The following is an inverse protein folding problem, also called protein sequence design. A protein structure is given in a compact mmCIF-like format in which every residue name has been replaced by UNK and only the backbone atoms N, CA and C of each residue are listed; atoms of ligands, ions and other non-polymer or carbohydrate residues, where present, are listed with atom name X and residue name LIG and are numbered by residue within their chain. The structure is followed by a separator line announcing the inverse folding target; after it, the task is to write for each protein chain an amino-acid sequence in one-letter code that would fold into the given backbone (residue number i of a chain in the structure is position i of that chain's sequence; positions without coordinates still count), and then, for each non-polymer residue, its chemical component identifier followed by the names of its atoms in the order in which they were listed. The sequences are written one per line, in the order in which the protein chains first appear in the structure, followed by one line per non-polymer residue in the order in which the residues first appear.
data_IF_083222945841
#
_entry.id   IF_083222945841
#
_cell.length_a   1.000
_cell.length_b   1.000
_cell.length_c   1.000
_cell.angle_alpha   90.00
_cell.angle_beta   90.00
_cell.angle_gamma   90.00
#
_symmetry.space_group_name_H-M   'P 1'
#
loop_
_entity.id
_entity.type
_entity.pdbx_description
1 polymer ?
#
# COMPACT_ATOMS: atom_id res chain seq x y z
N UNK A 1 39.02 -5.30 55.56
CA UNK A 1 38.10 -6.02 54.55
C UNK A 1 36.99 -5.27 54.16
N UNK A 2 35.95 -4.79 54.58
CA UNK A 2 35.00 -4.26 54.70
C UNK A 2 34.62 -2.88 53.46
N UNK A 3 36.15 -1.99 53.85
CA UNK A 3 36.43 -0.78 53.26
C UNK A 3 36.75 -1.47 51.44
N UNK A 4 37.25 -2.16 51.64
CA UNK A 4 38.33 -2.42 50.29
C UNK A 4 36.64 -3.51 48.95
N UNK A 5 35.55 -4.17 49.75
CA UNK A 5 34.56 -4.56 48.84
C UNK A 5 33.72 -3.36 48.52
N UNK A 6 33.32 -2.11 49.65
CA UNK A 6 32.70 -1.02 49.00
C UNK A 6 33.11 0.24 47.90
N UNK A 7 35.06 -0.44 48.04
CA UNK A 7 35.25 0.82 46.67
C UNK A 7 35.05 -0.01 45.30
N UNK A 8 35.06 -1.86 45.54
CA UNK A 8 35.02 -2.33 44.08
C UNK A 8 33.85 -2.24 43.78
N UNK A 9 32.98 -2.44 44.65
CA UNK A 9 31.48 -2.05 43.92
C UNK A 9 31.01 -0.85 43.82
N UNK A 10 31.54 0.30 44.30
CA UNK A 10 31.17 1.35 43.62
C UNK A 10 31.90 1.91 42.21
N UNK A 11 33.00 1.19 41.82
CA UNK A 11 33.45 1.29 40.51
C UNK A 11 33.04 0.76 39.55
N UNK A 12 31.83 -0.72 39.85
CA UNK A 12 31.52 -1.60 39.15
C UNK A 12 30.17 -0.79 38.26
N UNK A 13 29.32 0.14 40.06
CA UNK A 13 28.71 0.55 39.20
C UNK A 13 28.73 2.14 38.33
N UNK A 14 30.16 2.60 38.47
CA UNK A 14 30.30 4.00 37.73
C UNK A 14 31.04 3.24 35.99
N UNK A 15 31.39 2.12 35.99
CA UNK A 15 31.83 1.70 34.85
C UNK A 15 30.15 1.12 34.21
N UNK A 16 29.23 0.33 34.81
CA UNK A 16 28.15 -0.18 34.20
C UNK A 16 27.14 1.42 33.81
N UNK A 17 27.22 2.65 34.40
CA UNK A 17 26.67 3.70 33.93
C UNK A 17 27.37 4.25 32.40
N UNK A 18 28.45 3.88 32.30
CA UNK A 18 28.89 4.79 31.08
C UNK A 18 28.97 3.13 29.78
N UNK A 19 28.46 2.30 30.08
CA UNK A 19 28.53 1.44 28.64
C UNK A 19 26.85 1.18 28.21
N UNK A 20 26.26 1.97 29.30
CA UNK A 20 24.43 2.36 28.30
C UNK A 20 24.10 3.58 27.46
N UNK A 21 25.42 4.24 27.22
CA UNK A 21 25.11 4.94 26.37
C UNK A 21 25.10 4.79 24.89
N UNK A 22 25.96 3.69 24.30
CA UNK A 22 26.25 3.61 23.14
C UNK A 22 25.16 2.26 22.31
N UNK A 23 24.21 2.18 22.96
CA UNK A 23 22.43 1.92 22.05
C UNK A 23 22.37 3.07 21.40
N UNK A 24 22.93 3.69 19.88
CA UNK A 24 21.79 4.36 19.46
C UNK A 24 20.77 3.33 19.15
N UNK A 25 19.91 3.34 19.32
CA UNK A 25 18.59 2.52 18.63
C UNK A 25 18.85 3.22 17.00
N UNK A 26 19.23 2.13 16.18
CA UNK A 26 18.95 2.12 15.07
C UNK A 26 17.54 2.12 14.85
N UNK A 27 16.69 3.66 14.89
CA UNK A 27 15.47 4.12 14.20
C UNK A 27 15.50 3.40 12.99
N UNK A 28 14.70 2.07 13.08
CA UNK A 28 14.26 1.65 11.40
C UNK A 28 14.01 3.34 10.71
N UNK A 29 14.61 2.83 9.49
CA UNK A 29 13.99 3.32 8.18
C UNK A 29 12.73 3.73 8.22
N UNK A 30 12.06 4.50 8.27
CA UNK A 30 10.60 5.35 8.35
C UNK A 30 10.36 5.59 6.74
N UNK A 31 9.91 4.61 6.06
CA UNK A 31 9.93 4.90 4.50
C UNK A 31 8.31 5.55 4.44
N UNK A 32 7.33 5.13 5.14
CA UNK A 32 6.20 5.80 5.26
C UNK A 32 5.50 5.30 6.39
N UNK A 33 4.29 6.75 7.22
CA UNK A 33 3.62 6.61 8.14
C UNK A 33 2.50 6.34 7.49
N UNK A 34 1.43 5.94 8.35
CA UNK A 34 -0.23 6.23 8.26
C UNK A 34 -0.92 5.70 6.78
N UNK A 35 -0.57 4.55 6.51
CA UNK A 35 -0.59 3.53 5.34
C UNK A 35 -0.30 2.69 5.28
N UNK A 36 -1.14 1.55 4.64
CA UNK A 36 -0.95 0.22 4.45
C UNK A 36 -0.70 -0.40 3.06
N UNK A 37 0.45 -0.80 2.30
CA UNK A 37 0.61 -1.63 1.79
C UNK A 37 0.15 -3.11 1.66
N UNK A 38 -1.24 -2.99 0.84
CA UNK A 38 -1.75 -4.74 0.68
C UNK A 38 -1.26 -5.16 -0.45
N UNK A 39 -0.22 -6.74 -0.38
CA UNK A 39 0.04 -7.20 -0.82
C UNK A 39 -1.09 -8.70 -1.00
N UNK A 40 -0.67 -8.85 -3.08
CA UNK A 40 -2.16 -9.75 -3.11
C UNK A 40 -0.94 -10.93 -3.89
N UNK A 41 -1.18 -12.16 -3.17
CA UNK A 41 -1.15 -13.53 -3.50
C UNK A 41 -1.99 -14.48 -4.45
N UNK A 42 -1.92 -15.36 -4.86
CA UNK A 42 -2.92 -16.61 -5.28
C UNK A 42 -2.11 -18.28 -5.09
N UNK A 43 -1.44 -18.36 -5.94
CA UNK A 43 -1.09 -20.31 -5.94
C UNK A 43 0.73 -20.13 -5.21
N UNK A 44 0.69 -20.65 -4.54
CA UNK A 44 2.65 -21.26 -4.02
C UNK A 44 2.95 -22.20 -4.59
N UNK A 45 3.82 -22.31 -5.46
CA UNK A 45 3.98 -24.06 -5.75
C UNK A 45 5.45 -24.24 -5.83
N UNK A 46 6.51 -25.13 -5.94
CA UNK A 46 7.35 -25.55 -6.47
C UNK A 46 7.66 -25.92 -7.51
N UNK A 47 6.48 -26.45 -8.10
CA UNK A 47 6.74 -27.68 -9.18
C UNK A 47 5.38 -26.94 -10.58
N UNK A 48 4.64 -26.66 -9.96
CA UNK A 48 3.50 -25.70 -10.88
C UNK A 48 3.94 -24.08 -11.32
N UNK A 49 4.51 -23.63 -12.67
CA UNK A 49 4.36 -22.61 -13.04
C UNK A 49 3.35 -22.05 -13.80
N UNK A 50 3.18 -20.60 -13.28
CA UNK A 50 1.83 -19.65 -13.92
C UNK A 50 2.10 -18.25 -13.63
N UNK A 51 1.45 -17.27 -14.08
CA UNK A 51 2.11 -15.72 -13.73
C UNK A 51 1.16 -15.46 -13.12
N UNK A 52 0.41 -16.16 -12.02
CA UNK A 52 0.11 -16.05 -10.47
C UNK A 52 0.79 -17.22 -9.78
N UNK A 53 1.76 -17.86 -9.85
CA UNK A 53 2.46 -18.60 -9.25
C UNK A 53 3.94 -18.16 -8.93
N UNK A 54 4.07 -18.70 -7.68
CA UNK A 54 5.52 -18.31 -6.82
C UNK A 54 6.09 -19.19 -6.40
N UNK A 55 7.05 -19.94 -6.22
CA UNK A 55 7.48 -20.49 -5.23
C UNK A 55 7.68 -20.30 -3.82
N UNK A 56 7.76 -21.30 -2.87
CA UNK A 56 7.58 -21.62 -1.65
C UNK A 56 9.18 -20.60 -1.11
N UNK A 57 10.22 -20.99 -1.73
CA UNK A 57 11.41 -19.94 -1.70
C UNK A 57 11.33 -18.54 -1.98
N UNK A 58 10.93 -18.03 -3.28
CA UNK A 58 10.07 -16.85 -3.52
C UNK A 58 9.47 -16.22 -2.62
N UNK A 59 8.56 -16.62 -2.05
CA UNK A 59 7.60 -16.23 -1.50
C UNK A 59 8.14 -15.76 0.27
N UNK A 60 8.80 -16.95 0.53
CA UNK A 60 9.70 -16.35 1.66
C UNK A 60 10.86 -15.57 1.82
N UNK A 61 11.49 -15.24 0.97
CA UNK A 61 12.71 -14.56 0.48
C UNK A 61 12.05 -13.40 0.03
N UNK A 62 10.60 -12.69 -0.68
CA UNK A 62 10.33 -11.31 -0.18
C UNK A 62 9.84 -10.70 1.17
N UNK A 63 9.04 -11.92 1.83
CA UNK A 63 8.80 -11.69 3.49
C UNK A 63 9.73 -11.10 4.04
N UNK A 64 10.59 -11.64 4.52
CA UNK A 64 12.12 -11.80 5.16
C UNK A 64 13.00 -10.49 4.55
N UNK A 65 12.74 -10.09 3.29
CA UNK A 65 13.48 -8.94 2.49
C UNK A 65 12.49 -7.71 3.55
N UNK A 66 11.11 -7.58 3.36
CA UNK A 66 10.57 -6.44 3.86
C UNK A 66 10.88 -6.56 5.42
N UNK A 67 10.59 -7.87 6.19
CA UNK A 67 11.15 -7.59 7.28
C UNK A 67 12.73 -6.50 7.74
N UNK A 68 13.66 -7.46 6.69
CA UNK A 68 14.90 -6.63 7.23
C UNK A 68 14.89 -5.33 6.41
N UNK A 69 13.93 -4.78 6.02
CA UNK A 69 13.58 -3.56 5.40
C UNK A 69 12.57 -2.75 6.64
N UNK A 70 12.44 -3.28 7.83
CA UNK A 70 11.71 -2.76 8.74
C UNK A 70 9.85 -2.55 8.56
N UNK A 71 10.16 -3.43 7.33
CA UNK A 71 8.17 -3.01 7.50
C UNK A 71 7.51 -4.19 8.62
N UNK A 72 6.42 -3.23 8.77
CA UNK A 72 5.36 -3.56 9.98
C UNK A 72 4.27 -4.84 9.45
N UNK A 73 4.34 -6.14 9.62
CA UNK A 73 2.99 -6.88 8.72
C UNK A 73 2.29 -6.68 10.20
N UNK A 74 0.58 -6.45 9.58
CA UNK A 74 -0.38 -5.94 10.10
C UNK A 74 -1.65 -6.97 10.08
N UNK A 75 -2.50 -7.33 11.14
CA UNK A 75 -3.66 -8.29 10.87
C UNK A 75 -5.03 -7.15 9.82
N UNK A 76 -5.75 -8.52 9.22
CA UNK A 76 -6.43 -7.80 8.99
C UNK A 76 -7.45 -6.85 10.35
N UNK A 77 -7.96 -7.34 11.35
CA UNK A 77 -8.59 -6.45 12.29
C UNK A 77 -7.46 -4.89 12.58
N UNK A 78 -6.43 -5.10 12.46
CA UNK A 78 -5.64 -3.74 12.39
C UNK A 78 -5.59 -2.93 11.56
N UNK A 79 -5.41 -3.69 9.83
CA UNK A 79 -5.97 -2.96 9.10
C UNK A 79 -7.60 -2.07 9.01
N UNK A 80 -8.52 -3.31 9.52
CA UNK A 80 -9.82 -2.57 9.62
C UNK A 80 -10.08 -1.32 11.07
N UNK A 81 -9.66 -1.69 11.90
CA UNK A 81 -9.12 -0.59 12.77
C UNK A 81 -9.12 1.03 12.25
N UNK A 82 -7.86 0.76 11.31
CA UNK A 82 -6.88 2.12 10.54
C UNK A 82 -7.68 2.39 10.19
N UNK A 83 -8.55 1.51 8.84
CA UNK A 83 -9.96 1.77 8.14
C UNK A 83 -10.80 3.18 9.00
N UNK A 84 -11.16 2.39 10.44
CA UNK A 84 -12.12 3.68 11.12
C UNK A 84 -11.44 4.04 12.09
N UNK A 85 -10.07 4.47 11.54
CA UNK A 85 -9.85 5.88 12.73
C UNK A 85 -8.27 5.68 13.63
N UNK A 86 -7.76 4.47 13.91
CA UNK A 86 -6.87 3.82 14.60
C UNK A 86 -5.29 4.28 13.59
N UNK A 87 -4.27 4.03 14.55
CA UNK A 87 -2.92 4.23 13.96
C UNK A 87 -2.58 2.98 13.22
N UNK A 88 -1.43 2.78 12.52
CA UNK A 88 -0.71 1.57 11.78
C UNK A 88 0.38 1.93 12.21
N UNK A 89 1.37 1.14 12.77
CA UNK A 89 2.48 1.05 12.70
C UNK A 89 3.36 1.50 10.94
N UNK A 90 4.49 2.84 11.07
CA UNK A 90 5.50 2.87 9.77
C UNK A 90 5.75 1.80 9.08
N UNK A 91 5.31 1.91 8.52
CA UNK A 91 5.88 0.99 7.01
C UNK A 91 4.99 -0.44 6.96
N UNK A 92 3.76 -0.28 7.62
CA UNK A 92 2.45 -1.05 7.58
C UNK A 92 2.53 -1.82 6.33
N UNK A 93 2.11 -2.90 6.77
CA UNK A 93 1.62 -4.38 5.45
C UNK A 93 0.72 -4.97 5.60
N UNK A 94 0.10 -5.26 4.75
CA UNK A 94 -1.33 -6.56 4.73
C UNK A 94 -0.89 -7.37 3.87
N UNK A 95 -0.66 -8.69 4.28
CA UNK A 95 -0.67 -9.93 3.51
C UNK A 95 -1.66 -10.83 2.69
N UNK A 96 -1.86 -10.81 1.99
CA UNK A 96 -3.51 -11.33 1.17
C UNK A 96 -3.62 -12.52 -0.17
N UNK A 97 -3.99 -13.64 0.22
CA UNK A 97 -4.39 -14.45 -0.83
C UNK A 97 -5.82 -15.02 -1.07
N UNK A 98 -5.84 -14.79 -2.60
CA UNK A 98 -7.31 -15.06 -3.57
C UNK A 98 -7.49 -16.55 -3.25
N UNK A 99 -8.05 -16.46 -4.40
CA UNK A 99 -8.97 -18.25 -4.60
C UNK A 99 -8.75 -19.25 -3.37
N UNK A 100 -7.88 -19.26 -2.78
CA UNK A 100 -8.59 -20.16 -0.98
C UNK A 100 -7.83 -21.68 -1.82
N UNK A 101 -6.88 -21.53 -2.77
CA UNK A 101 -5.66 -22.50 -2.86
C UNK A 101 -5.46 -23.41 -1.77
N UNK A 102 -5.14 -25.30 -2.22
CA UNK A 102 -4.84 -25.81 -0.95
C UNK A 102 -3.52 -24.98 -0.31
N UNK A 103 -2.65 -24.50 -1.53
CA UNK A 103 -1.22 -24.05 -1.99
C UNK A 103 -1.51 -23.10 -0.46
N UNK A 104 -2.16 -22.40 0.12
CA UNK A 104 -2.40 -21.25 1.04
C UNK A 104 -1.86 -22.20 2.86
N UNK A 105 -2.65 -22.91 2.79
CA UNK A 105 -2.58 -24.19 4.01
C UNK A 105 -0.82 -24.92 3.82
N UNK A 106 -0.58 -25.44 2.71
CA UNK A 106 0.55 -26.64 2.94
C UNK A 106 1.58 -25.56 2.61
N UNK A 107 1.85 -24.52 2.39
CA UNK A 107 3.11 -23.87 2.01
C UNK A 107 2.60 -22.29 2.73
N UNK A 108 2.09 -21.30 2.25
CA UNK A 108 2.39 -20.28 2.51
C UNK A 108 2.09 -19.89 3.80
N UNK A 109 0.99 -20.81 4.64
CA UNK A 109 0.72 -20.46 6.15
C UNK A 109 1.58 -20.71 6.86
N UNK A 110 3.11 -21.93 6.44
CA UNK A 110 3.56 -22.25 7.14
C UNK A 110 5.10 -21.78 7.03
N UNK A 111 5.45 -20.59 6.10
CA UNK A 111 5.94 -19.40 5.93
C UNK A 111 5.72 -18.64 6.99
N UNK A 112 4.45 -18.12 6.81
CA UNK A 112 3.38 -16.80 7.65
C UNK A 112 3.75 -17.45 9.01
N UNK A 113 3.86 -18.79 9.74
CA UNK A 113 3.83 -19.02 10.95
C UNK A 113 5.39 -19.26 11.84
N UNK A 114 6.22 -19.27 10.75
CA UNK A 114 7.25 -19.27 10.64
C UNK A 114 8.26 -18.10 11.27
N UNK A 115 7.49 -17.28 10.09
CA UNK A 115 7.91 -15.62 10.57
C UNK A 115 7.07 -14.65 11.28
N UNK A 116 5.96 -15.26 12.05
CA UNK A 116 5.56 -14.29 12.68
C UNK A 116 3.47 -13.85 11.89
N UNK A 117 4.30 -13.85 10.67
CA UNK A 117 3.51 -12.91 9.69
C UNK A 117 1.97 -13.09 9.47
N UNK A 118 0.95 -12.41 10.12
CA UNK A 118 -0.49 -12.56 9.83
C UNK A 118 -0.43 -11.95 8.41
N UNK A 119 -2.10 -13.08 7.82
CA UNK A 119 -1.97 -13.44 6.71
C UNK A 119 -4.01 -13.18 6.62
N UNK A 120 -4.14 -12.80 5.36
CA UNK A 120 -5.84 -13.05 4.67
C UNK A 120 -6.04 -14.68 3.86
N UNK A 121 -6.81 -15.28 3.90
CA UNK A 121 -6.74 -16.21 2.46
C UNK A 121 -8.82 -15.28 2.40
N UNK A 122 -8.83 -15.55 1.17
CA UNK A 122 -10.23 -14.96 0.15
C UNK A 122 -10.46 -16.21 -0.45
N UNK A 123 -11.30 -16.98 -0.30
CA UNK A 123 -12.06 -18.31 0.03
C UNK A 123 -13.33 -18.12 -1.49
N UNK A 124 -13.16 -19.12 -2.32
CA UNK A 124 -14.19 -19.26 -2.98
C UNK A 124 -14.98 -20.19 -2.50
N UNK A 125 -16.26 -19.73 -1.60
CA UNK A 125 -16.51 -20.99 -0.81
C UNK A 125 -17.82 -22.27 -1.55
N UNK A 126 -17.92 -21.59 -2.65
CA UNK A 126 -18.39 -22.77 -3.58
C UNK A 126 -17.34 -24.21 -4.25
N UNK A 127 -16.35 -23.81 -3.68
CA UNK A 127 -15.49 -24.94 -3.96
C UNK A 127 -14.89 -25.87 -3.07
N UNK A 128 -15.37 -25.84 -1.58
CA UNK A 128 -15.71 -25.83 -0.42
C UNK A 128 -16.02 -27.98 -0.42
N UNK A 129 -16.93 -27.95 -1.49
CA UNK A 129 -17.50 -29.15 -1.39
C UNK A 129 -16.59 -30.10 -2.41
N UNK A 130 -15.51 -29.43 -2.87
CA UNK A 130 -15.31 -30.45 -4.64
C UNK A 130 -14.15 -29.60 -4.53
N UNK A 131 -13.19 -29.96 -3.44
CA UNK A 131 -11.89 -28.68 -3.59
C UNK A 131 -10.83 -29.52 -4.72
N UNK A 132 -11.61 -30.49 -5.30
CA UNK A 132 -10.62 -30.51 -6.88
C UNK A 132 -11.66 -30.48 -7.79
N UNK A 133 -12.57 -29.59 -8.31
CA UNK A 133 -13.36 -28.99 -9.57
C UNK A 133 -12.20 -28.00 -10.12
N UNK A 134 -11.14 -27.64 -9.41
CA UNK A 134 -10.18 -26.97 -10.51
C UNK A 134 -8.60 -27.30 -10.69
N UNK A 135 -8.27 -26.83 -11.94
CA UNK A 135 -6.69 -27.73 -11.85
C UNK A 135 -5.61 -27.01 -10.95
N UNK A 136 -6.21 -26.24 -9.79
CA UNK A 136 -5.27 -25.87 -9.01
C UNK A 136 -6.16 -26.18 -7.82
N UNK A 137 -5.66 -26.96 -6.76
CA UNK A 137 -6.36 -27.95 -5.31
C UNK A 137 -7.47 -26.74 -4.86
N UNK A 138 -7.93 -26.74 -4.28
CA UNK A 138 -8.35 -25.50 -3.49
C UNK A 138 -8.81 -26.21 -2.11
N UNK A 139 -8.58 -25.59 -0.72
CA UNK A 139 -8.71 -25.99 0.52
C UNK A 139 -9.40 -26.66 1.00
N UNK A 140 -9.85 -27.62 1.60
CA UNK A 140 -10.51 -28.78 1.88
C UNK A 140 -11.51 -28.25 3.56
N UNK A 141 -12.62 -28.41 3.87
CA UNK A 141 -13.30 -28.11 5.34
C UNK A 141 -12.26 -28.68 6.48
N UNK A 142 -11.57 -29.58 6.18
CA UNK A 142 -10.36 -29.43 7.74
C UNK A 142 -9.37 -29.00 7.58
N UNK A 143 -8.89 -28.17 6.56
CA UNK A 143 -7.54 -27.53 6.45
C UNK A 143 -8.30 -25.95 6.65
N UNK A 144 -9.89 -25.71 6.15
CA UNK A 144 -10.44 -23.79 6.48
C UNK A 144 -10.60 -24.22 8.01
N UNK A 145 -11.41 -25.22 9.21
CA UNK A 145 -11.47 -25.64 9.96
C UNK A 145 -10.31 -25.36 11.37
N UNK A 146 -9.15 -25.80 10.44
CA UNK A 146 -7.70 -25.45 11.00
C UNK A 146 -7.43 -23.96 11.04
N UNK A 147 -7.84 -23.41 9.73
CA UNK A 147 -7.06 -21.93 10.00
C UNK A 147 -8.22 -21.14 10.43
N UNK A 148 -9.42 -21.61 11.06
CA UNK A 148 -10.40 -20.49 11.33
C UNK A 148 -9.94 -20.30 12.35
N UNK A 149 -9.67 -21.52 13.36
CA UNK A 149 -8.99 -21.11 14.86
C UNK A 149 -7.97 -20.23 14.94
N UNK A 150 -7.17 -19.82 14.27
CA UNK A 150 -5.99 -18.46 14.75
C UNK A 150 -6.44 -17.19 13.84
N UNK A 151 -7.90 -17.22 14.60
CA UNK A 151 -8.18 -15.58 14.56
C UNK A 151 -7.47 -14.37 14.76
N UNK A 152 -7.22 -13.66 14.48
CA UNK A 152 -6.25 -12.65 15.11
C UNK A 152 -4.85 -12.87 14.00
N UNK A 153 -4.52 -14.18 13.64
CA UNK A 153 -2.94 -14.54 12.65
C UNK A 153 -3.58 -14.68 11.51
N UNK A 154 -4.55 -16.15 11.25
CA UNK A 154 -5.23 -15.94 9.28
C UNK A 154 -6.56 -15.44 9.92
N UNK A 155 -6.98 -14.98 8.84
CA UNK A 155 -8.63 -14.42 8.38
C UNK A 155 -8.80 -15.05 7.03
N UNK A 156 -9.59 -15.65 7.32
CA UNK A 156 -10.66 -16.85 6.31
C UNK A 156 -11.78 -15.50 5.74
N UNK A 157 -11.82 -14.67 4.50
CA UNK A 157 -12.82 -13.49 3.84
C UNK A 157 -13.23 -13.80 2.81
N UNK A 158 -14.35 -13.63 1.66
CA UNK A 158 -14.69 -13.69 0.31
C UNK A 158 -14.21 -13.46 -0.14
N UNK A 159 -14.18 -15.01 -1.49
CA UNK A 159 -13.76 -14.47 -2.62
C UNK A 159 -15.11 -14.88 -3.82
N UNK A 160 -16.68 -14.67 -2.78
CA UNK A 160 -17.80 -14.99 -3.55
C UNK A 160 -18.03 -16.54 -3.29
N UNK A 161 -19.19 -16.93 -3.49
CA UNK A 161 -19.42 -18.33 -3.63
C UNK A 161 -19.20 -19.33 -4.83
N UNK A 162 -19.89 -18.18 -5.89
CA UNK A 162 -20.44 -18.60 -7.13
C UNK A 162 -19.86 -17.45 -8.20
N UNK A 163 -19.28 -16.68 -7.77
CA UNK A 163 -19.18 -15.44 -9.15
C UNK A 163 -18.03 -15.20 -9.27
N UNK A 164 -16.87 -15.95 -8.87
CA UNK A 164 -15.09 -16.14 -9.73
C UNK A 164 -15.17 -17.17 -10.96
N UNK A 165 -16.49 -16.31 -12.22
CA UNK A 165 -16.55 -17.05 -13.86
C UNK A 165 -16.43 -16.01 -14.68
N UNK A 166 -16.98 -15.83 -15.65
CA UNK A 166 -17.20 -15.43 -16.75
C UNK A 166 -18.10 -16.12 -17.99
N UNK A 167 -18.73 -14.92 -18.29
CA UNK A 167 -19.97 -15.52 -19.26
C UNK A 167 -19.40 -14.24 -20.38
N UNK A 168 -19.10 -15.01 -21.74
CA UNK A 168 -19.15 -14.10 -22.74
C UNK A 168 -17.47 -13.73 -22.42
N UNK A 169 -16.67 -13.64 -21.71
CA UNK A 169 -15.69 -12.77 -20.94
C UNK A 169 -15.65 -11.59 -20.55
N UNK A 170 -16.56 -11.87 -19.92
CA UNK A 170 -17.88 -11.12 -19.19
C UNK A 170 -17.76 -11.30 -17.17
N UNK A 171 -17.28 -11.07 -16.05
CA UNK A 171 -17.18 -11.34 -14.88
C UNK A 171 -18.73 -11.37 -14.60
N UNK A 172 -18.72 -12.42 -14.09
CA UNK A 172 -20.49 -12.73 -13.02
C UNK A 172 -21.00 -12.00 -12.11
N UNK A 173 -19.84 -10.99 -11.55
CA UNK A 173 -20.19 -10.15 -10.51
C UNK A 173 -20.46 -8.76 -10.74
N UNK A 174 -20.28 -8.67 -11.87
CA UNK A 174 -20.26 -7.43 -12.58
C UNK A 174 -21.53 -7.49 -13.98
N UNK A 175 -21.97 -8.67 -14.23
CA UNK A 175 -22.97 -8.41 -15.36
C UNK A 175 -23.96 -9.32 -15.44
N UNK A 176 -25.27 -8.27 -16.13
CA UNK A 176 -26.40 -9.45 -16.74
C UNK A 176 -25.68 -11.01 -17.35
N UNK A 177 -26.30 -12.03 -16.83
CA UNK A 177 -26.06 -13.27 -17.25
C UNK A 177 -27.30 -13.64 -18.40
N UNK A 178 -26.67 -14.17 -19.23
CA UNK A 178 -27.96 -15.01 -20.00
C UNK A 178 -28.55 -16.50 -19.34
N UNK A 179 -29.57 -16.25 -19.08
CA UNK A 179 -30.40 -17.26 -18.59
C UNK A 179 -31.70 -17.84 -19.51
N UNK A 180 -31.19 -19.29 -20.30
CA UNK A 180 -32.71 -20.09 -20.93
C UNK A 180 -32.69 -18.52 -22.18
N UNK A 181 -32.01 -18.46 -22.45
CA UNK A 181 -32.07 -17.66 -24.03
C UNK A 181 -32.45 -16.20 -24.08
N UNK A 182 -32.53 -15.46 -22.50
CA UNK A 182 -32.86 -14.32 -22.15
C UNK A 182 -31.91 -13.54 -21.22
N UNK A 183 -31.64 -11.64 -21.25
CA UNK A 183 -30.78 -11.55 -20.84
C UNK A 183 -31.46 -11.29 -18.92
N UNK A 184 -31.10 -11.97 -17.86
CA UNK A 184 -30.67 -11.23 -16.56
C UNK A 184 -31.62 -10.12 -16.11
N UNK A 185 -32.82 -9.82 -15.65
CA UNK A 185 -33.50 -8.64 -14.87
C UNK A 185 -32.59 -7.81 -14.14
N UNK A 186 -32.84 -7.01 -13.79
CA UNK A 186 -31.90 -6.39 -12.79
C UNK A 186 -32.45 -6.91 -11.39
N UNK A 187 -33.37 -7.19 -11.01
CA UNK A 187 -33.84 -7.71 -9.71
C UNK A 187 -33.24 -9.04 -9.63
N UNK A 188 -33.23 -10.27 -10.70
CA UNK A 188 -31.90 -11.29 -10.87
C UNK A 188 -31.01 -11.40 -10.58
N UNK A 189 -30.20 -10.05 -11.54
CA UNK A 189 -28.67 -9.98 -11.04
C UNK A 189 -28.39 -9.83 -9.36
N UNK A 190 -29.64 -8.53 -9.08
CA UNK A 190 -29.56 -7.86 -7.62
C UNK A 190 -29.31 -9.03 -6.53
N UNK A 191 -30.70 -10.44 -6.64
CA UNK A 191 -30.90 -11.21 -6.10
C UNK A 191 -29.69 -12.13 -6.33
N UNK A 192 -28.92 -12.38 -7.25
CA UNK A 192 -27.97 -13.64 -7.41
C UNK A 192 -26.56 -12.77 -6.61
N UNK A 193 -26.40 -12.10 -6.83
CA UNK A 193 -25.35 -10.98 -6.38
C UNK A 193 -25.57 -11.11 -5.00
N UNK A 194 -26.32 -10.51 -4.47
CA UNK A 194 -26.32 -10.56 -3.04
C UNK A 194 -26.77 -12.03 -2.24
N UNK A 195 -27.32 -12.87 -2.61
CA UNK A 195 -27.90 -13.91 -2.31
C UNK A 195 -26.07 -14.96 -2.03
N UNK A 196 -25.56 -14.96 -3.30
CA UNK A 196 -23.87 -15.66 -3.25
C UNK A 196 -23.39 -14.80 -2.16
N UNK A 197 -23.12 -13.57 -1.98
CA UNK A 197 -22.50 -13.02 -0.70
C UNK A 197 -22.75 -13.44 0.20
N UNK A 198 -23.94 -13.44 0.70
CA UNK A 198 -24.96 -14.09 1.70
C UNK A 198 -24.33 -14.98 2.25
N UNK A 199 -24.94 -16.51 1.38
CA UNK A 199 -24.13 -17.65 1.45
C UNK A 199 -22.80 -17.90 1.88
N UNK A 200 -21.74 -17.23 1.06
CA UNK A 200 -20.22 -17.31 1.54
C UNK A 200 -20.26 -16.70 2.59
N UNK A 201 -20.74 -15.07 2.93
CA UNK A 201 -20.19 -15.21 4.56
C UNK A 201 -21.05 -16.34 5.61
N UNK A 202 -22.34 -16.59 5.21
CA UNK A 202 -22.36 -18.08 6.26
C UNK A 202 -22.27 -19.14 6.10
N UNK A 203 -20.61 -19.77 5.41
CA UNK A 203 -20.08 -20.28 4.66
C UNK A 203 -18.97 -20.41 6.07
N UNK A 204 -18.18 -19.16 5.48
CA UNK A 204 -17.10 -18.72 6.31
C UNK A 204 -17.17 -17.84 7.46
N UNK A 205 -18.37 -18.28 8.35
CA UNK A 205 -18.79 -17.97 9.32
C UNK A 205 -18.29 -19.13 10.34
N UNK A 206 -19.42 -20.28 9.68
CA UNK A 206 -19.18 -21.86 10.11
C UNK A 206 -17.69 -22.19 10.65
N UNK A 207 -16.40 -21.61 9.78
CA UNK A 207 -14.97 -22.08 10.10
C UNK A 207 -14.82 -20.93 11.11
N UNK A 208 -14.77 -19.73 10.68
CA UNK A 208 -14.57 -18.76 11.37
C UNK A 208 -15.07 -17.37 12.03
N UNK A 209 -15.69 -17.78 13.60
CA UNK A 209 -16.90 -16.52 13.68
C UNK A 209 -16.48 -15.20 13.30
N UNK A 210 -17.62 -14.57 13.09
CA UNK A 210 -17.11 -13.31 12.28
C UNK A 210 -16.20 -13.01 11.23
N UNK A 211 -16.07 -13.92 10.26
CA UNK A 211 -15.66 -13.30 8.95
C UNK A 211 -16.46 -13.36 7.69
N UNK A 212 -16.22 -12.89 6.19
CA UNK A 212 -16.65 -13.00 5.24
C UNK A 212 -17.74 -11.37 5.12
N UNK A 213 -16.95 -10.41 5.88
CA UNK A 213 -17.66 -8.96 5.83
C UNK A 213 -16.56 -8.21 4.97
N UNK A 214 -15.34 -8.83 4.66
CA UNK A 214 -14.30 -8.76 3.57
C UNK A 214 -14.03 -9.43 2.39
N UNK A 215 -14.02 -8.67 1.58
CA UNK A 215 -14.02 -9.01 -0.09
C UNK A 215 -13.11 -9.23 -0.60
N UNK A 216 -12.39 -10.11 -2.01
CA UNK A 216 -11.82 -9.23 -2.66
C UNK A 216 -12.63 -9.44 -4.28
N UNK A 217 -12.59 -8.59 -4.94
CA UNK A 217 -13.40 -8.80 -6.00
C UNK A 217 -12.97 -9.95 -7.30
N UNK A 218 -13.24 -10.84 -7.50
CA UNK A 218 -12.65 -11.54 -8.95
C UNK A 218 -12.38 -10.95 -9.79
N UNK A 219 -11.10 -11.24 -10.15
CA UNK A 219 -10.51 -10.41 -10.97
C UNK A 219 -10.45 -9.02 -10.62
N UNK A 220 -10.63 -8.17 -9.78
CA UNK A 220 -10.24 -7.18 -9.41
C UNK A 220 -11.46 -6.34 -10.29
N UNK A 221 -12.22 -7.17 -11.09
CA UNK A 221 -13.52 -6.02 -11.21
C UNK A 221 -14.74 -5.84 -10.96
N UNK A 222 -14.87 -4.48 -10.64
CA UNK A 222 -16.28 -3.86 -9.78
C UNK A 222 -17.30 -3.06 -10.60
N UNK A 223 -18.11 -2.80 -10.11
CA UNK A 223 -18.84 -1.69 -10.48
C UNK A 223 -19.68 -1.33 -9.61
N UNK A 224 -20.77 -0.09 -9.95
CA UNK A 224 -21.70 0.59 -8.98
C UNK A 224 -22.88 -0.58 -8.51
N UNK A 225 -23.18 -0.90 -9.55
CA UNK A 225 -24.17 -2.32 -8.52
C UNK A 225 -23.69 -3.10 -8.12
N UNK A 226 -22.67 -3.99 -8.42
CA UNK A 226 -22.34 -5.03 -7.88
C UNK A 226 -21.43 -4.94 -6.37
N UNK A 227 -20.78 -3.09 -6.06
CA UNK A 227 -20.73 -2.86 -4.84
C UNK A 227 -21.75 -2.49 -3.82
N UNK A 228 -23.06 -1.98 -4.44
CA UNK A 228 -24.26 -1.75 -3.51
C UNK A 228 -24.57 -3.70 -3.35
N UNK A 229 -25.16 -4.55 -4.00
CA UNK A 229 -25.25 -5.85 -4.03
C UNK A 229 -24.27 -6.88 -3.01
N UNK A 230 -23.13 -6.34 -2.91
CA UNK A 230 -22.05 -6.60 -2.24
C UNK A 230 -22.18 -6.13 -0.50
N UNK A 231 -22.59 -4.81 -0.73
CA UNK A 231 -22.69 -4.39 0.44
C UNK A 231 -24.20 -4.84 1.17
N UNK A 232 -25.11 -5.11 0.44
CA UNK A 232 -26.26 -5.44 0.78
C UNK A 232 -26.30 -7.24 1.94
N UNK A 233 -25.08 -7.63 0.87
CA UNK A 233 -24.67 -9.15 1.28
C UNK A 233 -24.09 -9.07 3.03
N UNK A 234 -23.45 -7.86 3.12
CA UNK A 234 -23.26 -7.65 4.72
C UNK A 234 -21.42 -7.93 3.84
N UNK A 235 -21.20 -7.10 3.17
CA UNK A 235 -19.79 -6.89 2.85
C UNK A 235 -19.07 -5.38 3.33
N UNK A 236 -18.22 -4.99 4.13
CA UNK A 236 -18.07 -3.64 4.65
C UNK A 236 -16.68 -3.05 4.12
N UNK A 237 -16.28 -4.05 3.62
CA UNK A 237 -14.33 -4.03 3.07
C UNK A 237 -14.16 -4.68 1.58
N UNK A 238 -14.06 -3.70 0.75
CA UNK A 238 -13.58 -4.59 -0.32
C UNK A 238 -11.93 -4.38 -1.28
N UNK A 239 -11.56 -5.69 -1.42
CA UNK A 239 -10.11 -5.19 -2.02
C UNK A 239 -10.62 -5.43 -3.74
N UNK A 240 -9.35 -4.99 -4.17
CA UNK A 240 -9.47 -4.80 -5.84
C UNK A 240 -8.60 -5.25 -6.19
N UNK A 241 -7.33 -5.03 -7.83
CA UNK A 241 -6.27 -5.07 -8.18
C UNK A 241 -5.81 -3.73 -8.39
N UNK A 242 -6.22 -2.54 -8.18
CA UNK A 242 -5.52 -1.59 -8.69
C UNK A 242 -4.25 -1.20 -7.45
N UNK A 243 -3.06 -0.88 -8.69
CA UNK A 243 -1.99 -1.33 -7.84
C UNK A 243 -1.20 0.45 -7.14
N UNK A 244 -2.05 0.63 -5.96
CA UNK A 244 -1.59 1.87 -5.39
C UNK A 244 -1.34 1.94 -4.05
N UNK A 245 -1.65 2.05 -2.62
CA UNK A 245 -1.31 2.25 -1.49
C UNK A 245 -2.58 2.19 -0.30
N UNK A 246 -3.29 2.18 0.33
CA UNK A 246 -4.32 2.37 0.93
C UNK A 246 -3.67 3.53 2.40
N UNK A 247 -4.51 4.43 1.86
CA UNK A 247 -4.81 5.35 2.87
C UNK A 247 -5.78 5.77 3.48
N UNK A 248 -6.18 7.11 4.45
CA UNK A 248 -7.56 7.05 5.36
C UNK A 248 -8.60 7.70 4.05
N UNK A 249 -7.93 7.65 3.14
CA UNK A 249 -9.24 8.42 1.98
C UNK A 249 -9.75 7.61 1.05
N UNK A 250 -8.80 6.13 1.23
CA UNK A 250 -9.32 4.89 0.57
C UNK A 250 -10.93 4.44 0.95
N UNK A 251 -11.64 4.55 0.08
CA UNK A 251 -12.51 3.82 0.21
C UNK A 251 -12.68 2.70 0.41
N UNK A 252 -13.61 2.17 1.23
CA UNK A 252 -13.58 0.63 1.55
C UNK A 252 -13.73 -0.25 1.01
N UNK A 253 -14.82 0.24 -0.15
CA UNK A 253 -15.50 -0.65 -0.75
C UNK A 253 -14.13 -1.09 -2.61
N UNK A 254 -13.19 0.07 -2.07
CA UNK A 254 -12.48 -0.06 -3.59
C UNK A 254 -10.80 0.00 -2.84
N UNK A 255 -10.82 -1.27 -1.93
CA UNK A 255 -9.50 -0.96 -1.61
C UNK A 255 -8.23 -1.68 -2.44
N UNK A 256 -7.29 -0.75 -2.48
CA UNK A 256 -6.48 -1.14 -3.36
C UNK A 256 -5.32 -2.10 -3.23
N UNK A 257 -4.38 -3.11 -4.30
CA UNK A 257 -3.73 -4.14 -3.55
C UNK A 257 -2.66 -4.44 -4.58
N UNK A 258 -0.88 -4.63 -4.29
CA UNK A 258 -0.23 -4.49 -4.82
C UNK A 258 0.10 -6.09 -5.33
N UNK A 259 0.10 -6.62 -6.57
CA UNK A 259 0.48 -7.70 -7.12
C UNK A 259 1.60 -8.17 -7.35
N UNK A 260 2.07 -9.16 -6.05
CA UNK A 260 3.15 -9.46 -5.50
C UNK A 260 3.39 -11.14 -5.89
N UNK A 261 2.48 -11.67 -6.22
CA UNK A 261 2.56 -12.89 -6.42
C UNK A 261 2.88 -13.69 -7.91
N UNK A 262 3.56 -12.48 -8.74
CA UNK A 262 4.04 -12.65 -9.80
C UNK A 262 5.61 -13.40 -9.83
N UNK A 263 5.63 -14.09 -10.76
CA UNK A 263 6.70 -15.05 -10.44
C UNK A 263 8.26 -14.02 -10.76
N UNK A 264 8.33 -12.61 -11.34
CA UNK A 264 8.89 -11.70 -11.83
C UNK A 264 9.56 -10.71 -10.94
N UNK A 265 8.18 -10.82 -9.85
CA UNK A 265 8.74 -10.01 -8.61
C UNK A 265 9.57 -10.45 -7.42
N UNK A 266 10.63 -10.10 -8.06
CA UNK A 266 11.73 -10.54 -6.84
C UNK A 266 11.87 -9.47 -5.46
N UNK A 267 12.32 -9.79 -4.50
CA UNK A 267 12.37 -9.12 -3.27
C UNK A 267 12.54 -7.26 -3.50
N UNK A 268 13.61 -7.06 -3.98
CA UNK A 268 13.60 -5.52 -4.29
C UNK A 268 13.02 -5.22 -5.09
N UNK A 269 12.34 -5.95 -5.83
CA UNK A 269 11.25 -5.12 -7.16
C UNK A 269 9.78 -5.25 -6.32
N UNK A 270 9.90 -6.23 -5.31
CA UNK A 270 8.31 -5.35 -4.75
C UNK A 270 8.64 -4.19 -3.35
N UNK A 271 9.86 -4.37 -3.09
CA UNK A 271 10.16 -3.55 -2.42
C UNK A 271 9.79 -1.93 -2.96
N UNK A 272 10.14 -1.66 -4.53
CA UNK A 272 9.99 -1.01 -5.49
C UNK A 272 9.05 -0.35 -5.77
N UNK A 273 8.17 -1.42 -6.04
CA UNK A 273 6.98 -1.49 -6.46
C UNK A 273 5.84 -0.67 -4.96
N UNK A 274 6.58 -0.95 -3.31
CA UNK A 274 5.53 -0.35 -2.53
C UNK A 274 5.85 1.03 -2.59
N UNK A 275 7.40 1.65 -2.46
CA UNK A 275 7.89 2.69 -3.07
C UNK A 275 7.47 3.35 -3.72
N UNK A 276 7.38 3.28 -4.65
CA UNK A 276 6.27 3.89 -6.31
C UNK A 276 5.09 3.90 -5.76
N UNK A 277 4.51 3.55 -4.81
CA UNK A 277 3.01 3.73 -4.79
C UNK A 277 2.59 4.54 -3.38
N UNK A 278 3.46 4.29 -1.98
CA UNK A 278 3.70 5.43 -1.38
C UNK A 278 3.48 6.74 -1.79
N UNK A 279 2.00 6.99 -1.16
CA UNK A 279 1.66 8.48 -1.25
C UNK A 279 2.36 9.45 -0.03
N UNK A 280 3.06 9.74 -0.21
CA UNK A 280 3.75 10.78 0.99
C UNK A 280 2.58 11.08 1.76
N UNK A 281 2.57 10.58 3.05
CA UNK A 281 1.85 11.30 4.15
C UNK A 281 1.82 12.67 3.85
N UNK A 282 0.62 13.40 3.99
CA UNK A 282 0.88 14.74 3.84
C UNK A 282 1.01 15.13 5.49
N UNK A 283 2.51 15.03 6.56
CA UNK A 283 2.83 15.78 7.10
C UNK A 283 3.32 16.73 7.45
N UNK A 284 3.16 17.89 5.99
CA UNK A 284 3.12 19.41 5.90
C UNK A 284 2.19 19.49 4.64
N UNK A 285 1.46 20.08 5.04
CA UNK A 285 0.24 20.56 3.89
C UNK A 285 1.02 21.67 3.34
N UNK A 286 0.70 21.35 1.47
CA UNK A 286 1.41 22.56 0.96
C UNK A 286 0.75 21.60 -0.68
N UNK A 287 0.41 22.58 -1.45
CA UNK A 287 -0.39 22.38 -2.56
C UNK A 287 0.72 22.18 -3.90
N UNK A 288 0.00 20.92 -4.65
CA UNK A 288 1.31 20.18 -5.37
C UNK A 288 1.05 21.63 -6.59
N UNK A 289 2.25 21.27 -7.49
CA UNK A 289 2.09 22.23 -8.51
C UNK A 289 3.05 21.22 -9.61
N UNK A 290 2.63 21.21 -10.98
CA UNK A 290 3.59 20.90 -12.30
C UNK A 290 4.76 21.65 -12.19
N UNK A 291 5.57 20.89 -12.36
CA UNK A 291 7.19 21.64 -11.80
C UNK A 291 7.72 22.32 -12.75
N UNK A 292 7.20 21.59 -13.95
CA UNK A 292 7.34 22.63 -15.28
C UNK A 292 6.96 24.12 -15.70
N UNK A 293 5.78 23.40 -15.73
CA UNK A 293 4.64 24.46 -15.83
C UNK A 293 4.94 26.05 -15.10
N UNK A 294 5.04 25.58 -13.61
CA UNK A 294 5.51 26.72 -12.55
C UNK A 294 6.79 27.12 -12.50
N UNK A 295 7.42 26.44 -12.56
CA UNK A 295 8.82 27.70 -12.76
C UNK A 295 8.85 28.16 -14.26
N UNK A 296 8.16 27.68 -15.11
CA UNK A 296 8.20 28.83 -16.68
C UNK A 296 7.25 29.75 -16.09
N UNK A 297 6.29 30.00 -15.49
CA UNK A 297 5.49 30.88 -15.46
C UNK A 297 6.29 31.80 -14.21
N UNK A 298 6.90 31.22 -13.49
CA UNK A 298 7.60 32.35 -12.57
C UNK A 298 8.73 32.94 -13.42
N UNK A 299 9.30 32.37 -14.51
CA UNK A 299 10.68 33.37 -15.09
C UNK A 299 11.71 32.33 -15.20
N UNK A 300 11.79 31.04 -14.57
CA UNK A 300 12.70 29.87 -14.79
C UNK A 300 12.40 28.84 -15.59
N UNK A 301 13.46 28.36 -16.01
CA UNK A 301 13.33 26.91 -16.78
C UNK A 301 13.98 26.24 -16.38
N UNK A 302 13.63 24.45 -16.30
CA UNK A 302 14.22 23.36 -16.42
C UNK A 302 14.69 22.87 -17.28
N UNK A 303 15.99 22.28 -17.15
CA UNK A 303 17.33 21.66 -17.81
C UNK A 303 17.47 20.46 -17.56
N UNK A 304 18.05 20.09 -18.94
CA UNK A 304 18.70 18.20 -18.32
C UNK A 304 20.63 18.73 -18.18
N UNK A 305 21.27 17.99 -17.62
CA UNK A 305 22.67 18.13 -17.07
C UNK A 305 22.85 17.41 -18.59
N UNK A 306 23.88 17.65 -19.49
CA UNK A 306 24.56 16.62 -20.62
C UNK A 306 25.19 15.79 -19.61
N UNK A 307 26.08 15.82 -18.47
CA UNK A 307 26.96 14.81 -18.09
C UNK A 307 26.31 13.68 -17.61
N UNK A 308 25.20 13.49 -16.71
CA UNK A 308 24.68 12.93 -15.68
C UNK A 308 23.05 12.56 -15.97
N UNK A 309 22.58 13.11 -16.93
CA UNK A 309 21.21 13.14 -17.45
C UNK A 309 20.18 13.76 -16.40
N UNK A 310 21.10 14.03 -15.76
CA UNK A 310 19.86 14.94 -14.00
C UNK A 310 19.55 16.07 -14.56
N UNK A 311 17.65 16.03 -13.98
CA UNK A 311 17.22 16.93 -14.01
C UNK A 311 17.49 18.25 -13.06
N UNK A 312 17.53 19.68 -13.95
CA UNK A 312 17.63 20.79 -12.92
C UNK A 312 17.05 21.79 -13.43
N UNK A 313 16.79 23.00 -12.65
CA UNK A 313 16.09 23.90 -12.61
C UNK A 313 17.15 25.50 -12.97
N UNK A 314 17.06 26.43 -13.48
CA UNK A 314 17.16 27.99 -13.96
C UNK A 314 16.18 28.52 -13.49
N UNK A 315 16.49 29.68 -12.16
CA UNK A 315 15.44 30.60 -12.00
C UNK A 315 16.72 31.83 -11.90
N UNK A 316 16.54 33.07 -12.85
CA UNK A 316 17.37 34.15 -12.27
C UNK A 316 18.71 34.29 -12.40
N UNK A 317 19.38 32.58 -12.94
CA UNK A 317 20.64 32.74 -13.04
C UNK A 317 21.29 32.02 -12.38
N UNK A 318 20.52 31.47 -11.29
CA UNK A 318 20.57 30.34 -10.51
C UNK A 318 20.56 29.20 -10.56
N UNK A 319 21.50 28.32 -10.92
CA UNK A 319 21.09 26.99 -11.22
C UNK A 319 21.16 26.29 -9.96
N UNK A 320 19.88 25.20 -9.98
CA UNK A 320 19.96 24.19 -8.95
C UNK A 320 19.80 22.42 -9.94
N UNK A 321 20.46 21.27 -8.97
CA UNK A 321 20.28 20.62 -9.21
C UNK A 321 19.87 19.38 -8.63
N UNK A 322 18.68 18.58 -9.40
CA UNK A 322 17.85 17.24 -8.62
C UNK A 322 18.91 16.23 -8.50
N UNK A 323 19.10 15.62 -6.93
CA UNK A 323 19.23 14.45 -7.06
C UNK A 323 19.17 13.51 -8.04
N UNK A 324 19.60 12.20 -8.50
CA UNK A 324 19.17 11.02 -9.11
C UNK A 324 18.00 10.26 -8.36
N UNK A 325 18.18 10.25 -7.05
CA UNK A 325 16.30 9.54 -7.06
C UNK A 325 15.35 10.85 -6.48
N UNK A 326 15.89 11.79 -6.84
CA UNK A 326 14.84 13.21 -7.12
C UNK A 326 14.43 13.60 -5.45
N UNK A 327 14.88 12.98 -4.62
CA UNK A 327 14.37 13.57 -3.22
C UNK A 327 15.39 15.08 -2.39
N UNK A 328 16.42 15.52 -3.37
CA UNK A 328 16.87 16.77 -3.20
C UNK A 328 17.43 17.61 -3.91
N UNK A 329 17.66 18.98 -4.15
CA UNK A 329 18.30 19.79 -5.17
C UNK A 329 19.07 20.53 -4.63
N UNK A 330 20.61 20.70 -4.93
CA UNK A 330 21.66 21.13 -5.11
C UNK A 330 21.39 22.66 -5.85
N UNK A 331 21.69 23.86 -4.44
CA UNK A 331 22.49 25.01 -5.63
C UNK A 331 23.19 24.79 -6.17
N UNK A 332 23.95 25.43 -7.45
CA UNK A 332 25.18 24.91 -7.65
C UNK A 332 26.28 26.19 -7.37
N UNK A 333 25.77 27.42 -7.23
CA UNK A 333 26.36 27.92 -6.72
C UNK A 333 27.02 28.30 -5.34
N UNK A 334 26.74 27.79 -4.50
CA UNK A 334 27.19 27.48 -3.02
C UNK A 334 27.29 26.03 -2.34
N UNK A 335 27.01 25.37 -3.08
CA UNK A 335 26.78 23.74 -3.09
C UNK A 335 25.69 23.57 -1.47
N UNK A 336 24.47 24.57 -1.75
CA UNK A 336 23.62 24.03 -0.73
C UNK A 336 22.78 23.07 -1.06
N UNK A 337 21.94 22.27 -0.35
CA UNK A 337 21.25 21.11 -0.37
C UNK A 337 20.66 21.25 0.43
N UNK A 338 19.27 21.11 -0.78
CA UNK A 338 17.74 21.41 0.29
C UNK A 338 16.77 19.84 -0.30
N UNK A 339 16.86 19.24 1.28
CA UNK A 339 16.14 17.77 0.83
C UNK A 339 14.60 18.18 0.63
N UNK A 340 13.87 17.88 -0.55
CA UNK A 340 12.30 17.87 -0.14
C UNK A 340 12.11 17.03 0.42
N UNK A 341 10.78 17.72 0.63
CA UNK A 341 9.94 16.80 1.64
C UNK A 341 9.11 15.73 1.10
N UNK A 342 8.79 15.72 -0.26
CA UNK A 342 8.68 14.61 -1.18
C UNK A 342 9.43 14.73 -2.37
N UNK A 343 10.03 13.14 -3.17
CA UNK A 343 10.72 13.43 -3.82
C UNK A 343 9.63 13.67 -5.03
N UNK A 344 10.74 14.67 -6.57
CA UNK A 344 9.62 14.59 -7.52
C UNK A 344 9.03 12.92 -7.65
N UNK A 345 8.09 13.30 -8.33
CA UNK A 345 7.39 12.51 -8.38
C UNK A 345 6.44 12.69 -9.90
N UNK A 346 6.46 11.80 -10.60
CA UNK A 346 5.76 11.57 -12.45
C UNK A 346 4.71 11.28 -12.75
N UNK A 347 3.83 11.98 -13.33
CA UNK A 347 2.75 11.58 -13.77
C UNK A 347 2.08 11.89 -15.18
N UNK A 348 1.82 10.52 -15.84
CA UNK A 348 2.33 10.76 -17.57
C UNK A 348 3.95 11.43 -18.18
N UNK A 349 3.48 13.16 -18.51
CA UNK A 349 4.61 13.34 -18.79
C UNK A 349 5.09 14.83 -17.74
N UNK A 350 4.22 14.96 -16.73
CA UNK A 350 4.47 15.77 -16.15
C UNK A 350 5.30 15.59 -14.63
N UNK A 351 6.06 16.25 -14.16
CA UNK A 351 6.90 16.30 -12.51
C UNK A 351 6.21 17.05 -11.70
N UNK A 352 6.06 17.13 -10.69
CA UNK A 352 5.01 17.88 -9.72
C UNK A 352 6.39 17.56 -8.29
N UNK A 353 5.95 19.35 -7.76
CA UNK A 353 6.96 19.33 -6.96
C UNK A 353 5.67 20.02 -5.32
N UNK A 354 5.95 19.92 -4.50
CA UNK A 354 5.22 20.49 -3.39
C UNK A 354 5.85 22.38 -3.12
N UNK A 355 5.02 23.18 -3.27
CA UNK A 355 4.99 24.34 -4.10
C UNK A 355 5.99 25.09 -2.30
N UNK A 356 5.46 25.03 -1.00
CA UNK A 356 6.01 24.95 -0.43
C UNK A 356 7.86 24.52 -0.63
N UNK A 357 8.36 23.30 -1.18
CA UNK A 357 9.84 22.78 -1.53
C UNK A 357 10.54 23.89 -2.15
N UNK A 358 9.71 24.16 -3.73
CA UNK A 358 10.01 25.05 -4.92
C UNK A 358 10.38 26.66 -3.75
N UNK A 359 9.63 27.20 -3.12
CA UNK A 359 9.55 28.40 -2.24
C UNK A 359 10.29 28.37 -1.50
N UNK A 360 11.25 27.52 -1.03
CA UNK A 360 12.14 27.00 -0.37
C UNK A 360 13.36 26.48 -0.52
N UNK A 361 13.30 26.20 -2.02
CA UNK A 361 14.75 26.22 -3.10
C UNK A 361 14.92 27.80 -3.57
N UNK A 362 13.99 28.48 -4.44
CA UNK A 362 13.87 29.44 -5.00
C UNK A 362 14.22 30.80 -3.74
N UNK A 363 13.52 30.75 -2.43
CA UNK A 363 13.76 31.62 -1.55
C UNK A 363 12.58 33.04 -1.64
N UNK A 364 11.52 32.38 -2.76
CA UNK A 364 10.22 33.10 -2.52
C UNK A 364 8.94 32.73 -2.25
N UNK A 365 7.99 33.34 -1.90
CA UNK A 365 6.41 32.87 -2.05
C UNK A 365 5.39 32.98 -2.82
N UNK A 366 5.04 31.50 -3.50
CA UNK A 366 4.22 31.15 -4.43
C UNK A 366 2.78 31.54 -3.84
N UNK A 367 2.27 31.85 -4.94
CA UNK A 367 0.54 31.92 -4.82
C UNK A 367 -0.03 31.38 -6.10
N UNK A 368 -1.06 30.54 -5.86
CA UNK A 368 -1.51 30.10 -6.95
C UNK A 368 -3.07 30.97 -7.52
N UNK A 369 -3.21 31.39 -8.49
CA UNK A 369 -4.21 32.46 -8.76
C UNK A 369 -5.52 31.36 -9.49
N UNK A 370 -7.03 30.95 -8.52
CA UNK A 370 -7.98 30.19 -8.34
C UNK A 370 -8.62 30.05 -9.25
N UNK A 371 -8.49 31.32 -10.11
CA UNK A 371 -9.30 31.81 -11.31
C UNK A 371 -8.93 31.27 -12.39
N UNK A 372 -7.32 31.79 -12.79
CA UNK A 372 -6.73 31.29 -14.02
C UNK A 372 -5.77 30.18 -13.88
N UNK A 373 -5.44 29.01 -12.46
CA UNK A 373 -4.55 28.51 -12.21
C UNK A 373 -3.25 28.66 -12.68
N UNK A 374 -2.97 30.08 -12.41
CA UNK A 374 -1.40 30.83 -13.02
C UNK A 374 -0.74 30.94 -11.32
N UNK A 375 0.62 30.41 -11.25
CA UNK A 375 1.40 30.29 -10.23
C UNK A 375 2.16 32.28 -10.68
N UNK A 376 2.09 33.12 -9.11
CA UNK A 376 2.99 34.31 -9.20
C UNK A 376 3.78 34.75 -8.14
N UNK A 377 4.47 35.00 -8.20
CA UNK A 377 5.28 35.36 -6.81
C UNK A 377 4.67 36.66 -6.13
N UNK A 378 4.61 36.64 -4.94
CA UNK A 378 3.94 38.25 -4.16
C UNK A 378 5.18 38.85 -4.32
N UNK A 379 4.08 40.47 -5.03
CA UNK A 379 5.39 41.70 -5.05
C UNK A 379 5.66 41.76 -3.63
N UNK A 380 6.86 42.31 -4.16
CA UNK A 380 7.44 42.64 -2.80
C UNK A 380 7.08 43.79 -1.78
N UNK A 381 6.95 43.31 -0.50
CA UNK A 381 5.98 43.99 0.80
C UNK A 381 6.36 45.65 0.57
N UNK A 382 5.14 46.34 0.37
CA UNK A 382 5.40 48.07 0.32
C UNK A 382 6.40 48.49 0.82
N UNK A 383 7.55 49.24 1.13
CA UNK A 383 7.74 49.66 2.10
C UNK A 383 7.35 50.76 2.68
N UNK A 384 6.99 50.71 3.89
CA UNK A 384 6.17 51.82 4.80
C UNK A 384 6.59 53.18 4.33
N UNK A 385 6.37 54.00 3.33
CA UNK A 385 6.74 54.98 3.30
C UNK A 385 5.59 55.90 4.03
N UNK A 386 6.44 55.95 5.40
CA UNK A 386 5.64 56.91 6.41
C UNK A 386 5.49 58.54 5.63
N UNK A 387 4.44 58.81 5.24
CA UNK A 387 4.48 60.36 5.57
C UNK A 387 3.66 60.99 6.21
N UNK A 388 4.50 61.22 7.11
CA UNK A 388 4.33 62.70 8.55
C UNK A 388 3.33 63.91 7.52
N UNK A 389 2.02 64.33 7.63
CA UNK A 389 1.81 65.36 7.54
C UNK A 389 0.66 65.54 8.14
#
# INVERSE_FOLDING_TARGET
MKKLLLRITLLCCLGLTMAVSSLSAFEPDVLYKDQVAVLMYHHISDTVKGPGTITTELFRNQLSFLESRHYNFISLDEFKAYMEGASVPDNAVLVTFDDGYESFYTHAYLVLQELGIPGVSFVITGTIDDPQKGTTPFMNREELAKLGKRKGFIELQSHTDSQHEKQNGKAYLTHRLQLNGRTETESEYKSRVTGDTVICRIKLDSYAPGSGDTLAYPFGIYNPEAIAAVQEGGIRYAFTVMPKIVTRESDPMRLPRLNAGSPYVQPETLHNMIMRRVTAIKDAGGEEAPLRETVEQLGGELYKDKADNQLGLNYNGTLFKFSPDKSSVTRLADNAVFTLDRPLYVEGRRSYILLKDLERILGISIRLEADTGTYTTDPPAESDSGTES
#
